data_IF_697088276956
#
_entry.id   IF_697088276956
#
_cell.length_a   1.000
_cell.length_b   1.000
_cell.length_c   1.000
_cell.angle_alpha   90.00
_cell.angle_beta   90.00
_cell.angle_gamma   90.00
#
_symmetry.space_group_name_H-M   'P 1'
#
loop_
_entity.id
_entity.type
_entity.pdbx_description
1 polymer ?
#
# COMPACT_ATOMS: atom_id res chain seq x y z
N UNK A 1 -15.74 12.01 -7.23
CA UNK A 1 -16.31 11.28 -7.89
C UNK A 1 -15.42 11.12 -8.99
N UNK A 2 -15.83 12.52 -10.30
CA UNK A 2 -15.20 12.05 -11.36
C UNK A 2 -13.96 11.63 -11.87
N UNK A 3 -12.63 11.59 -10.69
CA UNK A 3 -12.06 11.01 -10.77
C UNK A 3 -12.04 9.66 -10.58
N UNK A 4 -13.10 9.16 -9.38
CA UNK A 4 -13.22 7.77 -9.71
C UNK A 4 -13.99 6.94 -10.55
N UNK A 5 -14.20 7.60 -11.15
CA UNK A 5 -15.29 6.97 -12.39
C UNK A 5 -14.55 6.99 -13.75
N UNK A 6 -13.42 8.24 -13.84
CA UNK A 6 -12.51 8.12 -14.36
C UNK A 6 -11.20 7.29 -13.99
N UNK A 7 -10.91 6.33 -13.44
CA UNK A 7 -9.95 5.47 -12.88
C UNK A 7 -10.85 3.64 -12.84
N UNK A 8 -11.95 3.87 -12.66
CA UNK A 8 -12.80 2.55 -12.79
C UNK A 8 -12.70 2.03 -14.38
N UNK A 9 -12.97 3.39 -15.09
CA UNK A 9 -12.62 3.25 -16.83
C UNK A 9 -11.71 2.69 -17.55
N UNK A 10 -10.78 3.49 -17.03
CA UNK A 10 -9.27 3.92 -17.79
C UNK A 10 -8.14 2.64 -16.92
N UNK A 11 -8.69 2.59 -15.87
CA UNK A 11 -7.81 1.15 -15.11
C UNK A 11 -8.64 0.13 -13.80
N UNK A 12 -9.49 -0.65 -14.41
CA UNK A 12 -10.10 -1.52 -13.35
C UNK A 12 -9.27 -2.69 -13.18
N UNK A 13 -8.55 -2.54 -13.22
CA UNK A 13 -7.35 -3.09 -12.26
C UNK A 13 -7.20 -2.42 -10.95
N UNK A 14 -7.00 -1.65 -10.98
CA UNK A 14 -6.35 -0.73 -9.04
C UNK A 14 -7.91 -0.89 -8.60
N UNK A 15 -9.25 -1.17 -9.11
CA UNK A 15 -10.40 -1.46 -8.36
C UNK A 15 -10.80 -3.07 -8.24
N UNK A 16 -9.77 -4.02 -8.81
CA UNK A 16 -9.94 -5.50 -8.25
C UNK A 16 -10.58 -5.63 -7.31
N UNK A 17 -12.15 -6.63 -7.49
CA UNK A 17 -12.04 -6.93 -5.80
C UNK A 17 -12.28 -5.71 -4.41
N UNK A 18 -13.23 -4.89 -5.42
CA UNK A 18 -13.78 -3.97 -4.31
C UNK A 18 -15.43 -4.03 -5.40
N UNK A 19 -16.17 -4.42 -4.15
CA UNK A 19 -17.74 -4.31 -4.18
C UNK A 19 -17.90 -2.89 -4.00
N UNK A 20 -17.49 -2.18 -2.75
CA UNK A 20 -18.46 -0.86 -2.99
C UNK A 20 -17.43 0.20 -2.24
N UNK A 21 -17.62 1.09 -2.74
CA UNK A 21 -16.63 2.35 -2.47
C UNK A 21 -17.25 3.31 -1.77
N UNK A 22 -16.35 3.66 -0.34
CA UNK A 22 -16.94 4.44 0.62
C UNK A 22 -16.30 5.62 0.77
N UNK A 23 -17.06 6.64 -0.09
CA UNK A 23 -15.92 8.42 -0.57
C UNK A 23 -15.59 8.84 0.51
N UNK A 24 -16.42 8.78 1.85
CA UNK A 24 -16.29 8.88 2.87
C UNK A 24 -14.58 8.67 3.57
N UNK A 25 -14.70 7.32 3.67
CA UNK A 25 -13.44 6.96 4.07
C UNK A 25 -12.22 7.05 2.95
N UNK A 26 -12.56 7.37 1.73
CA UNK A 26 -11.28 7.52 0.66
C UNK A 26 -11.03 8.81 1.15
N UNK A 27 -11.92 9.95 1.15
CA UNK A 27 -11.42 11.27 1.64
C UNK A 27 -10.67 11.21 2.63
N UNK A 28 -11.17 10.96 3.91
CA UNK A 28 -10.43 10.24 5.23
C UNK A 28 -9.47 9.61 4.93
N UNK A 29 -8.72 8.80 3.97
CA UNK A 29 -7.49 8.21 4.36
C UNK A 29 -6.54 9.16 3.11
N UNK A 30 -6.76 10.19 2.38
CA UNK A 30 -5.98 10.99 1.09
C UNK A 30 -6.17 12.02 2.31
N UNK A 31 -6.54 12.63 3.07
CA UNK A 31 -6.05 13.28 4.19
C UNK A 31 -5.51 12.91 5.03
N UNK A 32 -5.20 11.56 5.68
CA UNK A 32 -4.29 11.11 6.40
C UNK A 32 -3.15 10.72 5.39
N UNK A 33 -3.19 10.90 4.62
CA UNK A 33 -1.60 10.85 3.48
C UNK A 33 -0.79 11.71 3.44
N UNK A 34 -1.81 13.20 3.15
CA UNK A 34 -0.89 14.69 3.17
C UNK A 34 -0.49 15.04 4.35
N UNK A 35 -1.30 14.27 5.60
CA UNK A 35 -1.32 15.05 7.13
C UNK A 35 0.38 14.42 7.42
N UNK A 36 0.51 13.38 6.71
CA UNK A 36 2.13 12.28 6.86
C UNK A 36 3.26 12.91 5.93
N UNK A 37 2.92 13.41 4.22
CA UNK A 37 3.38 13.75 3.44
C UNK A 37 4.35 15.31 4.28
N UNK A 38 3.20 15.80 4.60
CA UNK A 38 3.89 17.14 5.00
C UNK A 38 3.64 17.58 6.63
N UNK A 39 3.60 16.47 7.43
CA UNK A 39 3.55 16.80 8.97
C UNK A 39 1.74 18.00 9.54
N UNK A 40 1.26 18.09 8.82
CA UNK A 40 0.14 18.64 9.06
C UNK A 40 -0.68 18.21 10.49
N UNK A 41 -1.65 18.68 10.57
CA UNK A 41 -2.39 18.01 11.48
C UNK A 41 -3.78 17.72 10.86
N UNK A 42 -4.41 17.04 11.69
CA UNK A 42 -5.61 16.29 10.61
C UNK A 42 -6.96 17.47 9.82
N UNK A 43 -6.87 18.27 10.83
CA UNK A 43 -7.99 19.64 10.20
C UNK A 43 -7.22 20.38 8.99
N UNK A 44 -5.89 20.56 9.22
CA UNK A 44 -5.19 21.20 8.09
C UNK A 44 -5.23 20.23 6.51
N UNK A 45 -4.94 19.28 6.73
CA UNK A 45 -4.81 18.25 5.94
C UNK A 45 -5.94 18.04 5.26
N UNK A 46 -7.10 18.40 5.57
CA UNK A 46 -8.65 18.30 5.03
C UNK A 46 -8.65 19.76 4.19
N UNK A 47 -8.20 20.57 4.82
CA UNK A 47 -8.18 21.84 4.05
C UNK A 47 -7.20 21.92 2.89
N UNK A 48 -6.29 21.25 3.31
CA UNK A 48 -5.03 21.34 1.62
C UNK A 48 -5.46 20.45 1.10
N UNK A 49 -6.44 19.39 1.33
CA UNK A 49 -7.04 18.34 0.22
C UNK A 49 -8.19 19.37 -0.28
N UNK A 50 -8.82 19.92 -0.02
CA UNK A 50 -10.02 21.13 -0.46
C UNK A 50 -9.48 21.86 -1.38
N UNK A 51 -8.31 22.66 -1.34
CA UNK A 51 -7.37 23.46 -1.79
C UNK A 51 -6.28 23.05 -2.43
N UNK A 52 -5.99 22.02 -2.96
CA UNK A 52 -5.19 21.56 -3.64
C UNK A 52 -5.75 21.82 -4.93
N UNK A 53 -4.74 21.41 -6.22
CA UNK A 53 -5.28 21.27 -7.56
C UNK A 53 -5.37 20.10 -8.10
N UNK A 54 -6.40 19.83 -9.27
CA UNK A 54 -7.23 19.25 -9.95
C UNK A 54 -6.38 18.14 -9.95
N UNK A 55 -5.47 18.51 -10.39
CA UNK A 55 -3.97 17.47 -10.75
C UNK A 55 -3.58 16.43 -9.84
N UNK A 56 -3.21 17.66 -8.56
CA UNK A 56 -2.67 17.09 -6.91
C UNK A 56 -3.69 16.20 -6.43
N UNK A 57 -5.06 16.28 -6.38
CA UNK A 57 -6.01 15.49 -5.84
C UNK A 57 -6.21 14.52 -6.71
N UNK A 58 -6.03 14.35 -7.96
CA UNK A 58 -5.47 13.00 -8.69
C UNK A 58 -4.79 11.95 -8.39
N UNK A 59 -3.77 12.63 -8.83
CA UNK A 59 -2.17 11.86 -8.10
C UNK A 59 -2.65 11.14 -7.34
N UNK A 60 -2.62 11.98 -5.94
CA UNK A 60 -2.91 11.85 -4.47
C UNK A 60 -4.42 10.28 -4.13
N UNK A 61 -5.08 10.37 -5.04
CA UNK A 61 -6.22 9.20 -5.24
C UNK A 61 -5.17 8.04 -6.02
N UNK A 62 -4.43 8.34 -7.15
CA UNK A 62 -4.38 7.15 -7.96
C UNK A 62 -3.14 6.52 -7.04
N UNK A 63 -2.28 7.14 -6.21
CA UNK A 63 -1.29 6.73 -5.26
C UNK A 63 -2.35 5.63 -4.37
N UNK A 64 -3.36 6.23 -3.57
CA UNK A 64 -3.85 5.27 -2.75
C UNK A 64 -4.47 4.47 -3.23
N UNK A 65 -4.89 4.39 -4.42
CA UNK A 65 -5.90 2.99 -5.21
C UNK A 65 -5.09 2.20 -5.55
N UNK A 66 -3.41 2.98 -6.07
CA UNK A 66 -2.40 2.13 -6.35
C UNK A 66 -1.25 1.30 -5.68
N UNK A 67 -1.50 1.46 -4.22
CA UNK A 67 -0.44 1.29 -3.29
C UNK A 67 0.65 1.45 -3.94
N UNK A 68 0.80 2.32 -4.31
CA UNK A 68 2.10 2.21 -5.08
C UNK A 68 3.05 2.91 -4.36
N UNK A 69 3.11 4.15 -3.51
CA UNK A 69 3.82 4.59 -2.41
C UNK A 69 4.94 3.50 -1.55
N UNK A 70 4.27 2.23 -1.67
CA UNK A 70 4.91 1.02 -1.02
C UNK A 70 6.09 0.18 -1.85
N UNK A 71 6.19 0.10 -2.85
CA UNK A 71 7.14 -0.07 -3.74
C UNK A 71 8.64 0.82 -3.20
N UNK A 72 8.13 1.90 -2.80
CA UNK A 72 9.76 2.77 -2.82
C UNK A 72 10.47 2.70 -1.88
N UNK A 73 10.21 1.72 -0.81
CA UNK A 73 11.39 1.13 -0.12
C UNK A 73 12.40 0.60 -0.19
N UNK A 74 11.97 -0.12 -1.12
CA UNK A 74 12.86 -1.14 -2.03
C UNK A 74 13.65 -0.01 -3.08
N UNK A 75 13.59 1.41 -3.18
CA UNK A 75 14.30 1.87 -4.12
C UNK A 75 14.66 3.05 -4.43
N UNK A 76 14.02 3.99 -2.80
CA UNK A 76 14.84 5.30 -3.20
C UNK A 76 14.34 6.11 -2.14
N UNK A 77 15.53 6.38 -0.96
CA UNK A 77 15.92 7.58 -0.24
C UNK A 77 17.05 8.03 -0.45
N UNK A 78 17.41 8.56 -1.56
CA UNK A 78 17.96 10.02 -1.52
C UNK A 78 17.53 10.85 -2.01
N UNK A 79 16.58 11.68 -1.21
CA UNK A 79 16.39 13.15 -0.94
C UNK A 79 17.04 13.43 0.09
N UNK A 80 18.23 14.73 -0.83
CA UNK A 80 19.13 15.04 -0.15
C UNK A 80 18.18 16.39 0.63
N UNK A 81 18.66 15.97 2.14
CA UNK A 81 17.86 16.86 3.01
C UNK A 81 19.24 18.01 3.29
N UNK A 82 19.60 19.25 2.50
CA UNK A 82 20.56 19.78 2.68
C UNK A 82 20.41 20.90 3.71
N UNK A 83 21.18 20.36 4.78
CA UNK A 83 20.77 21.20 6.72
C UNK A 83 22.01 20.74 6.83
N UNK A 84 23.10 21.92 6.90
CA UNK A 84 24.42 21.92 7.31
C UNK A 84 25.25 22.70 7.74
N UNK A 85 24.85 24.13 8.45
CA UNK A 85 25.90 25.11 8.90
C UNK A 85 26.76 24.18 9.65
N UNK A 86 27.92 24.75 9.28
CA UNK A 86 29.49 25.28 10.10
C UNK A 86 31.01 25.42 9.42
N UNK A 87 31.80 25.95 10.14
CA UNK A 87 31.81 27.46 10.42
C UNK A 87 33.88 27.65 10.26
N UNK A 88 33.47 29.42 9.86
CA UNK A 88 34.36 30.18 10.42
C UNK A 88 35.82 30.19 9.75
N UNK A 89 35.98 30.83 9.01
CA UNK A 89 37.66 31.76 9.38
C UNK A 89 38.15 32.89 7.93
N UNK A 90 37.89 33.52 8.06
CA UNK A 90 39.40 34.61 7.63
C UNK A 90 40.04 35.00 6.32
N UNK A 91 40.09 36.50 5.47
CA UNK A 91 40.46 37.43 5.89
C UNK A 91 39.98 38.38 4.44
N UNK A 92 40.11 39.66 4.88
CA UNK A 92 39.97 40.65 4.36
C UNK A 92 40.02 41.56 2.72
N UNK A 93 39.69 42.27 2.45
CA UNK A 93 40.08 43.31 0.97
C UNK A 93 40.41 42.80 -0.44
N UNK A 94 39.78 43.65 -1.14
CA UNK A 94 39.18 44.61 -1.16
C UNK A 94 39.49 45.60 -2.70
N UNK A 95 38.66 45.94 -3.31
CA UNK A 95 38.60 46.78 -5.19
C UNK A 95 38.20 46.14 -5.95
N UNK A 96 37.13 46.95 -6.69
CA UNK A 96 37.24 47.63 -8.14
C UNK A 96 37.24 46.55 -9.41
N UNK A 97 36.25 47.48 -10.25
CA UNK A 97 36.34 47.69 -11.81
C UNK A 97 36.08 46.24 -12.90
N UNK A 98 35.93 46.18 -14.22
CA UNK A 98 34.72 47.20 -14.75
C UNK A 98 34.51 46.34 -16.22
N UNK A 99 33.55 46.12 -16.88
CA UNK A 99 33.41 46.32 -18.22
C UNK A 99 34.12 44.83 -19.15
N UNK A 100 32.68 44.25 -19.88
CA UNK A 100 32.59 44.28 -21.57
C UNK A 100 31.76 43.38 -22.04
N UNK A 101 31.12 44.64 -22.59
CA UNK A 101 29.79 43.77 -23.81
C UNK A 101 30.57 43.44 -25.15
N UNK A 102 30.04 42.28 -26.29
CA UNK A 102 30.07 42.54 -27.17
C UNK A 102 28.35 41.41 -27.76
N UNK A 103 28.04 41.94 -28.62
CA UNK A 103 26.84 41.45 -29.50
C UNK A 103 27.69 41.45 -30.94
N UNK A 104 27.47 40.19 -31.78
CA UNK A 104 26.94 40.34 -33.13
C UNK A 104 26.10 39.42 -33.43
N UNK A 105 24.68 40.06 -34.12
CA UNK A 105 23.97 38.75 -35.05
C UNK A 105 24.59 38.99 -36.36
N UNK A 106 23.98 37.96 -37.17
CA UNK A 106 24.22 37.48 -38.54
C UNK A 106 23.16 36.30 -38.97
N UNK A 107 21.82 37.01 -39.15
CA UNK A 107 20.67 36.32 -40.34
C UNK A 107 21.71 35.22 -41.86
N UNK A 108 20.62 34.65 -41.92
CA UNK A 108 19.96 34.55 -43.91
C UNK A 108 19.56 33.16 -44.08
N UNK A 109 18.71 33.18 -44.54
CA UNK A 109 17.49 32.30 -45.24
C UNK A 109 18.13 31.09 -46.24
N UNK A 110 17.04 30.42 -46.13
CA UNK A 110 17.19 29.05 -46.96
C UNK A 110 15.93 27.70 -47.33
N UNK A 111 15.64 27.60 -48.48
CA UNK A 111 14.15 27.14 -48.95
C UNK A 111 14.58 25.56 -49.19
N UNK A 112 13.47 24.98 -48.84
CA UNK A 112 12.81 24.08 -49.85
C UNK A 112 13.77 22.46 -49.67
N UNK A 113 12.77 21.57 -49.96
CA UNK A 113 12.78 19.94 -50.13
C UNK A 113 13.72 18.95 -49.90
N UNK A 114 13.75 17.25 -49.64
CA UNK A 114 13.20 16.39 -49.96
C UNK A 114 13.90 14.81 -49.57
N UNK A 115 12.76 13.71 -49.73
CA UNK A 115 13.17 12.76 -49.61
C UNK A 115 14.52 12.04 -48.95
N UNK A 116 14.14 11.04 -47.82
CA UNK A 116 13.81 9.44 -48.09
C UNK A 116 14.93 8.39 -47.66
N UNK A 117 14.68 7.15 -46.84
CA UNK A 117 15.08 5.98 -46.79
C UNK A 117 15.80 5.99 -45.71
N UNK A 118 16.16 5.24 -44.80
CA UNK A 118 16.65 4.00 -44.29
C UNK A 118 17.37 3.76 -43.47
N UNK A 119 17.13 3.63 -41.33
CA UNK A 119 17.78 2.65 -41.29
C UNK A 119 17.42 2.28 -39.60
N UNK A 120 16.97 1.13 -39.28
CA UNK A 120 16.78 0.16 -37.93
C UNK A 120 17.88 0.39 -37.83
N UNK A 121 18.39 0.15 -36.45
CA UNK A 121 17.52 -0.12 -34.86
C UNK A 121 18.59 0.56 -33.96
N UNK A 122 17.72 -0.05 -32.47
CA UNK A 122 18.01 -0.42 -31.47
C UNK A 122 18.21 0.19 -29.70
N UNK A 123 17.11 -0.69 -28.59
CA UNK A 123 17.05 -0.27 -27.24
C UNK A 123 18.39 -0.13 -26.76
N UNK A 124 18.20 0.76 -25.97
CA UNK A 124 19.08 0.89 -24.98
C UNK A 124 18.66 0.27 -23.82
N UNK A 125 18.87 -0.69 -22.99
CA UNK A 125 19.01 -0.73 -21.83
C UNK A 125 19.89 -0.81 -20.89
N UNK A 126 19.30 0.57 -19.93
CA UNK A 126 20.82 1.27 -18.90
C UNK A 126 20.56 -0.04 -17.83
N UNK A 127 21.58 -1.00 -17.93
CA UNK A 127 22.33 -1.18 -16.47
C UNK A 127 23.29 -0.77 -16.31
N UNK A 128 22.84 0.12 -14.00
CA UNK A 128 23.64 0.72 -13.71
C UNK A 128 24.18 -0.42 -12.52
N UNK A 129 25.84 -0.71 -12.43
CA UNK A 129 26.17 -1.93 -11.87
C UNK A 129 26.92 -1.37 -9.93
N UNK A 130 26.46 -2.42 -9.77
CA UNK A 130 27.08 -2.59 -8.11
C UNK A 130 28.46 -1.81 -7.67
N UNK A 131 28.08 -1.43 -6.49
CA UNK A 131 29.03 -1.31 -5.65
C UNK A 131 29.01 -1.22 -3.91
N UNK A 132 28.74 -2.47 -3.34
CA UNK A 132 28.46 -2.39 -2.06
C UNK A 132 29.49 -1.98 -1.02
N UNK A 133 28.72 -1.21 -0.38
CA UNK A 133 29.28 -0.53 1.01
C UNK A 133 28.68 -0.48 2.45
N UNK A 134 28.49 -1.99 2.88
CA UNK A 134 27.72 -2.36 4.11
C UNK A 134 27.84 -1.14 5.14
N UNK A 135 26.80 -0.61 5.65
CA UNK A 135 26.77 -0.28 7.24
C UNK A 135 25.32 -0.67 7.09
N UNK A 136 25.31 -2.23 8.34
CA UNK A 136 24.18 -2.68 9.19
C UNK A 136 23.28 -1.31 9.72
N UNK A 137 22.18 -1.32 9.33
CA UNK A 137 21.01 -0.07 9.66
C UNK A 137 20.15 -0.86 10.49
N UNK A 138 19.75 -1.04 12.13
CA UNK A 138 18.80 -1.60 12.76
C UNK A 138 17.85 -1.06 12.45
N UNK A 139 17.55 -0.06 12.01
CA UNK A 139 16.22 0.67 11.42
C UNK A 139 15.00 -0.27 10.33
N UNK A 140 15.69 -1.09 9.76
CA UNK A 140 14.66 -1.76 8.58
C UNK A 140 13.54 -2.76 9.12
N UNK A 141 12.93 -3.04 10.14
CA UNK A 141 12.26 -3.34 10.93
C UNK A 141 10.86 -2.73 11.23
N UNK A 142 10.88 -1.51 11.71
CA UNK A 142 10.32 -0.71 12.28
C UNK A 142 9.19 0.14 11.30
N UNK A 143 10.71 0.33 9.63
CA UNK A 143 9.48 0.63 8.28
C UNK A 143 8.81 -0.26 7.88
N UNK A 144 9.10 -2.00 8.23
CA UNK A 144 8.28 -2.74 7.92
C UNK A 144 6.81 -2.77 8.19
N UNK A 145 6.56 -2.70 9.03
CA UNK A 145 5.69 -2.71 10.49
C UNK A 145 4.79 -1.58 9.92
N UNK A 146 5.28 -0.56 10.04
CA UNK A 146 4.43 0.95 9.72
C UNK A 146 3.89 1.19 7.96
N UNK A 147 4.55 -0.06 7.09
CA UNK A 147 4.09 -0.19 5.76
C UNK A 147 2.98 -0.99 5.73
N UNK A 148 2.95 -2.19 6.30
CA UNK A 148 1.57 -3.22 6.37
C UNK A 148 0.39 -2.91 7.72
N UNK A 149 0.75 -1.93 8.61
CA UNK A 149 -0.47 -1.01 9.24
C UNK A 149 -0.68 -0.51 8.31
N UNK A 150 -0.01 0.34 7.85
CA UNK A 150 0.01 1.61 6.15
C UNK A 150 -1.30 0.81 5.41
N UNK A 151 -0.79 -0.45 4.81
CA UNK A 151 -1.61 -1.25 3.49
C UNK A 151 -2.65 -1.56 4.17
N UNK A 152 -3.14 -2.19 5.42
CA UNK A 152 -4.42 -2.25 5.91
C UNK A 152 -5.11 -1.28 6.58
N UNK A 153 -4.64 0.01 7.10
CA UNK A 153 -5.95 1.15 7.31
C UNK A 153 -6.44 1.47 5.45
N UNK A 154 -5.78 1.60 4.82
CA UNK A 154 -6.00 1.94 3.52
C UNK A 154 -6.77 0.63 2.64
N UNK A 155 -6.88 -0.71 2.61
CA UNK A 155 -7.31 -1.55 2.10
C UNK A 155 -8.69 -1.82 2.86
N UNK A 156 -8.72 -1.75 4.06
CA UNK A 156 -9.51 -1.62 5.02
C UNK A 156 -10.57 -0.29 4.79
N UNK A 157 -10.12 0.54 4.25
CA UNK A 157 -11.31 1.99 3.90
C UNK A 157 -11.44 1.76 2.93
N UNK A 158 -11.00 1.23 1.61
CA UNK A 158 -11.48 1.09 0.42
C UNK A 158 -12.74 -0.08 0.12
N UNK A 159 -12.15 -1.45 1.57
CA UNK A 159 -13.37 -2.24 1.50
C UNK A 159 -12.67 -3.25 0.37
N UNK A 160 -11.46 -3.24 0.43
CA UNK A 160 -10.46 -4.51 -1.11
C UNK A 160 -10.22 -5.58 -0.08
N UNK A 161 -10.93 -6.53 -1.13
CA UNK A 161 -10.63 -7.90 -0.60
C UNK A 161 -9.34 -8.50 -1.53
N UNK A 162 -8.74 -10.06 -1.07
CA UNK A 162 -7.76 -10.57 -2.04
C UNK A 162 -8.73 -11.04 -3.05
N UNK A 163 -7.71 -11.50 -3.89
CA UNK A 163 -8.16 -11.87 -5.03
C UNK A 163 -9.22 -13.55 -5.06
N UNK A 164 -10.52 -13.65 -5.29
CA UNK A 164 -11.58 -14.82 -4.61
C UNK A 164 -11.78 -15.08 -3.45
N UNK A 165 -11.51 -13.58 -2.99
CA UNK A 165 -12.00 -14.12 -1.12
C UNK A 165 -13.10 -14.66 -1.13
N UNK A 166 -14.53 -14.14 -2.02
CA UNK A 166 -15.84 -14.58 -1.87
C UNK A 166 -15.82 -15.57 -2.07
N UNK A 167 -15.28 -16.39 -2.99
CA UNK A 167 -15.83 -17.59 -3.34
C UNK A 167 -14.89 -18.78 -2.34
N UNK A 168 -13.52 -18.50 -1.67
CA UNK A 168 -13.10 -18.65 -0.67
C UNK A 168 -13.61 -19.08 0.34
N UNK A 169 -14.61 -17.41 0.91
CA UNK A 169 -15.94 -17.52 2.09
C UNK A 169 -16.88 -18.66 2.04
N UNK A 170 -17.34 -18.55 0.49
CA UNK A 170 -18.08 -19.26 0.34
C UNK A 170 -17.40 -20.94 0.64
N UNK A 171 -16.94 -21.27 0.34
CA UNK A 171 -16.42 -23.07 0.45
C UNK A 171 -16.14 -23.21 2.06
N UNK A 172 -15.49 -21.75 2.60
CA UNK A 172 -15.34 -22.21 3.98
C UNK A 172 -16.48 -22.33 5.15
N UNK A 173 -17.90 -21.86 4.10
CA UNK A 173 -18.91 -22.30 4.95
C UNK A 173 -19.35 -23.38 4.57
N UNK A 174 -19.48 -24.07 3.66
CA UNK A 174 -19.59 -25.40 3.44
C UNK A 174 -18.97 -26.33 4.53
N UNK A 175 -17.68 -26.11 5.02
CA UNK A 175 -16.92 -26.70 5.62
C UNK A 175 -17.48 -26.87 7.02
N UNK A 176 -17.38 -25.22 7.47
CA UNK A 176 -18.18 -24.98 8.87
C UNK A 176 -19.57 -24.91 8.87
N UNK A 177 -20.10 -24.44 10.66
CA UNK A 177 -21.48 -24.26 10.85
C UNK A 177 -21.73 -22.69 10.44
N UNK A 178 -20.97 -21.83 10.63
CA UNK A 178 -21.04 -20.72 10.37
C UNK A 178 -19.42 -19.64 11.04
N UNK A 179 -19.07 -18.64 10.73
CA UNK A 179 -18.16 -17.82 10.60
C UNK A 179 -18.70 -16.48 11.22
N UNK A 180 -18.27 -16.71 13.09
CA UNK A 180 -18.39 -15.36 14.11
C UNK A 180 -17.25 -14.25 13.50
N UNK A 181 -18.06 -13.13 13.05
CA UNK A 181 -17.15 -12.01 13.09
C UNK A 181 -17.96 -10.82 14.60
N UNK A 182 -17.43 -10.36 14.88
CA UNK A 182 -17.84 -9.63 16.41
C UNK A 182 -19.41 -10.36 16.65
N UNK A 183 -20.49 -9.48 16.73
CA UNK A 183 -21.64 -9.88 17.19
C UNK A 183 -22.54 -10.56 16.31
N UNK A 184 -21.93 -10.26 14.58
CA UNK A 184 -22.70 -10.98 13.38
C UNK A 184 -21.88 -12.65 12.99
N UNK A 185 -23.11 -13.45 12.86
CA UNK A 185 -22.71 -14.76 12.40
C UNK A 185 -23.32 -15.11 10.64
N UNK A 186 -22.21 -15.37 10.29
CA UNK A 186 -22.36 -15.75 9.10
C UNK A 186 -22.77 -17.25 8.88
N UNK A 187 -23.98 -17.77 8.73
CA UNK A 187 -24.35 -18.66 9.05
C UNK A 187 -24.06 -19.82 7.39
N UNK A 188 -24.12 -21.04 7.67
CA UNK A 188 -23.79 -22.13 6.26
C UNK A 188 -25.04 -21.23 5.93
N UNK A 189 -26.02 -21.76 5.93
CA UNK A 189 -27.91 -21.15 5.39
C UNK A 189 -27.12 -20.39 4.38
N UNK A 190 -26.74 -19.38 4.32
CA UNK A 190 -25.95 -18.42 2.66
C UNK A 190 -25.67 -19.42 1.71
N UNK A 191 -25.25 -20.47 1.97
CA UNK A 191 -24.55 -21.37 0.50
C UNK A 191 -25.51 -22.11 0.28
N UNK A 192 -26.38 -21.94 1.27
CA UNK A 192 -27.93 -22.61 0.75
C UNK A 192 -28.85 -22.15 -0.27
N UNK A 193 -29.18 -20.47 0.04
CA UNK A 193 -30.00 -19.32 -0.44
C UNK A 193 -29.15 -18.54 -2.07
N UNK A 194 -27.55 -19.22 -2.00
CA UNK A 194 -26.98 -18.34 -2.81
C UNK A 194 -25.60 -19.17 -3.27
N UNK A 195 -25.12 -18.41 -5.00
CA UNK A 195 -24.18 -19.03 -5.28
C UNK A 195 -22.68 -18.69 -5.31
N UNK A 196 -21.77 -19.04 -4.86
CA UNK A 196 -20.43 -18.65 -4.74
C UNK A 196 -20.26 -17.65 -5.62
N UNK A 197 -20.43 -17.51 -7.05
CA UNK A 197 -20.63 -15.81 -8.05
C UNK A 197 -21.29 -14.97 -7.76
N UNK A 198 -22.55 -15.12 -7.11
CA UNK A 198 -23.36 -13.82 -7.08
C UNK A 198 -22.74 -13.01 -6.31
N UNK A 199 -22.84 -11.50 -6.93
CA UNK A 199 -22.87 -10.64 -6.53
C UNK A 199 -23.83 -10.32 -5.02
N UNK A 200 -25.00 -10.40 -5.16
CA UNK A 200 -25.77 -11.11 -3.92
C UNK A 200 -25.00 -10.89 -2.30
N UNK A 201 -24.25 -12.69 -2.78
CA UNK A 201 -23.58 -13.08 -1.59
C UNK A 201 -22.20 -12.49 -1.24
N UNK A 202 -21.53 -11.91 -2.31
CA UNK A 202 -20.66 -10.48 -1.63
C UNK A 202 -21.03 -9.21 -0.75
N UNK A 203 -22.37 -9.09 -1.19
CA UNK A 203 -22.50 -8.07 -0.85
C UNK A 203 -23.34 -8.18 0.96
N UNK A 204 -23.42 -9.34 1.02
CA UNK A 204 -23.83 -10.11 2.29
C UNK A 204 -23.41 -10.30 3.20
N UNK A 205 -21.75 -11.06 2.76
CA UNK A 205 -19.99 -11.11 3.13
C UNK A 205 -20.02 -9.55 3.37
N UNK A 206 -19.67 -8.57 2.52
CA UNK A 206 -19.13 -7.38 2.68
C UNK A 206 -20.09 -6.48 3.97
N UNK A 207 -21.48 -6.81 3.71
CA UNK A 207 -21.49 -6.09 5.06
C UNK A 207 -21.74 -6.76 6.58
N UNK A 208 -21.39 -8.05 6.69
CA UNK A 208 -20.98 -8.41 8.46
C UNK A 208 -19.58 -8.02 8.24
N UNK A 209 -18.39 -8.25 7.15
CA UNK A 209 -17.35 -7.85 7.88
C UNK A 209 -17.01 -6.06 8.05
N UNK A 210 -17.88 -5.32 7.32
CA UNK A 210 -18.28 -3.98 7.60
C UNK A 210 -18.75 -3.30 8.55
N UNK A 211 -19.35 -4.22 9.66
CA UNK A 211 -19.74 -4.31 11.16
C UNK A 211 -18.48 -3.78 11.61
N UNK A 212 -17.41 -4.33 11.58
CA UNK A 212 -16.35 -3.94 12.02
C UNK A 212 -15.29 -2.40 11.83
N UNK A 213 -15.81 -1.82 13.25
CA UNK A 213 -15.52 -0.42 12.79
C UNK A 213 -13.80 0.28 12.40
N UNK A 214 -12.80 -0.21 13.43
CA UNK A 214 -12.03 -0.06 12.75
C UNK A 214 -11.14 -0.68 11.58
N UNK A 215 -10.61 -0.02 10.17
CA UNK A 215 -10.57 -0.73 9.18
C UNK A 215 -9.39 -1.85 9.04
N UNK A 216 -8.50 -1.36 10.01
CA UNK A 216 -6.87 -1.82 11.04
C UNK A 216 -7.20 -3.70 10.64
N UNK A 217 -8.23 -3.48 11.85
CA UNK A 217 -8.80 -4.70 12.18
C UNK A 217 -9.80 -5.38 11.39
N UNK A 218 -10.52 -4.82 10.40
CA UNK A 218 -11.47 -5.34 9.84
C UNK A 218 -10.52 -5.85 8.41
N UNK A 219 -9.27 -5.54 7.71
CA UNK A 219 -8.62 -6.18 7.02
C UNK A 219 -7.97 -7.19 7.45
N UNK A 220 -7.35 -7.17 8.78
CA UNK A 220 -7.32 -8.63 9.40
C UNK A 220 -8.12 -9.47 9.54
N UNK A 221 -9.30 -9.38 9.95
CA UNK A 221 -10.56 -10.37 9.94
C UNK A 221 -10.38 -11.12 8.29
N UNK A 222 -10.59 -9.84 7.53
CA UNK A 222 -10.62 -10.18 5.86
C UNK A 222 -9.06 -11.27 5.83
N UNK A 223 -8.42 -10.90 5.90
CA UNK A 223 -7.13 -11.74 5.80
C UNK A 223 -7.15 -13.40 6.38
N UNK A 224 -7.22 -13.32 7.54
CA UNK A 224 -7.92 -14.21 8.31
C UNK A 224 -8.57 -15.35 7.94
N UNK A 225 -9.68 -15.03 7.44
CA UNK A 225 -10.92 -15.53 6.68
C UNK A 225 -10.44 -16.49 5.35
N UNK A 226 -9.95 -15.65 4.64
CA UNK A 226 -9.04 -15.63 3.43
C UNK A 226 -7.85 -16.89 3.39
N UNK A 227 -6.89 -16.56 4.86
CA UNK A 227 -6.13 -17.89 4.61
C UNK A 227 -6.85 -19.03 5.38
N UNK A 228 -7.95 -18.93 6.14
CA UNK A 228 -9.26 -20.34 6.30
C UNK A 228 -9.45 -21.05 5.63
N UNK A 229 -9.82 -19.92 4.35
CA UNK A 229 -10.97 -20.71 3.53
C UNK A 229 -9.40 -20.97 2.16
N UNK A 230 -8.83 -20.79 1.93
CA UNK A 230 -7.28 -21.08 1.61
C UNK A 230 -6.83 -22.61 2.39
N UNK A 231 -6.83 -22.51 3.28
CA UNK A 231 -7.18 -24.14 4.18
C UNK A 231 -7.97 -25.16 3.79
N UNK A 232 -9.36 -24.49 3.47
CA UNK A 232 -10.50 -25.34 2.98
C UNK A 232 -10.23 -26.03 1.94
N UNK A 233 -10.01 -25.14 1.16
CA UNK A 233 -9.50 -25.54 -0.80
C UNK A 233 -8.39 -26.29 -0.77
N UNK A 234 -7.68 -26.65 -0.09
CA UNK A 234 -6.92 -27.73 -0.27
C UNK A 234 -7.48 -29.14 0.37
N UNK A 235 -8.41 -29.17 1.11
CA UNK A 235 -9.21 -30.26 1.74
C UNK A 235 -10.47 -30.63 0.82
N UNK A 236 -9.56 -31.90 -0.29
CA UNK A 236 -10.46 -31.83 -1.58
C UNK A 236 -11.23 -33.04 -1.53
N UNK A 237 -10.83 -33.95 -0.47
CA UNK A 237 -11.89 -34.98 0.24
C UNK A 237 -12.99 -35.05 0.96
N UNK A 238 -13.48 -33.40 0.98
CA UNK A 238 -14.23 -32.75 2.57
C UNK A 238 -14.17 -32.97 3.37
N UNK A 239 -13.21 -33.86 4.01
CA UNK A 239 -13.30 -34.75 5.22
C UNK A 239 -13.39 -33.70 6.52
N UNK A 240 -12.88 -32.49 6.14
CA UNK A 240 -13.22 -31.65 7.25
C UNK A 240 -14.70 -31.19 7.59
N UNK A 241 -15.11 -31.38 8.46
CA UNK A 241 -16.56 -30.52 8.54
C UNK A 241 -16.36 -29.88 10.59
N UNK A 242 -16.44 -29.05 10.11
CA UNK A 242 -16.36 -28.45 11.70
C UNK A 242 -17.84 -27.48 12.06
N UNK A 243 -18.33 -28.79 12.99
CA UNK A 243 -20.13 -28.84 13.66
C UNK A 243 -19.95 -27.57 14.41
N UNK A 244 -19.47 -26.51 14.82
CA UNK A 244 -19.47 -25.23 15.18
C UNK A 244 -18.90 -24.00 14.47
N UNK A 245 -19.44 -23.09 15.84
CA UNK A 245 -19.14 -21.66 14.83
C UNK A 245 -17.67 -21.00 15.44
N UNK A 246 -17.06 -20.96 14.29
CA UNK A 246 -15.78 -20.27 14.42
C UNK A 246 -15.53 -19.22 14.22
N UNK A 247 -15.45 -18.57 15.58
CA UNK A 247 -14.98 -17.03 15.69
C UNK A 247 -13.63 -17.04 15.22
N UNK A 248 -14.01 -15.57 14.15
CA UNK A 248 -12.37 -15.27 13.53
C UNK A 248 -12.47 -14.13 14.47
N UNK A 249 -12.73 -13.63 15.56
CA UNK A 249 -11.63 -12.71 16.41
C UNK A 249 -10.44 -13.79 17.29
N UNK A 250 -11.32 -14.25 17.66
CA UNK A 250 -10.19 -15.28 18.62
C UNK A 250 -9.31 -15.72 18.00
N UNK A 251 -9.23 -16.47 16.39
CA UNK A 251 -7.98 -16.62 15.66
C UNK A 251 -7.33 -15.24 15.54
N UNK A 252 -8.00 -14.58 15.46
CA UNK A 252 -6.68 -13.16 15.15
C UNK A 252 -6.09 -12.60 16.25
N UNK A 253 -6.92 -12.67 17.56
CA UNK A 253 -6.00 -12.97 18.57
C UNK A 253 -5.65 -13.98 19.43
N UNK A 254 -5.14 -15.14 18.49
CA UNK A 254 -4.10 -16.03 19.02
C UNK A 254 -3.47 -15.94 18.12
N UNK A 255 -3.51 -15.76 16.90
CA UNK A 255 -2.14 -15.42 15.98
C UNK A 255 -1.48 -14.22 16.51
N UNK A 256 -1.78 -13.07 16.65
CA UNK A 256 -1.49 -12.00 17.52
C UNK A 256 -0.79 -12.52 18.62
N UNK A 257 -0.92 -13.17 19.67
CA UNK A 257 -0.30 -14.06 20.76
C UNK A 257 1.02 -14.57 20.62
N UNK A 258 0.47 -15.45 19.41
CA UNK A 258 1.80 -16.29 19.02
C UNK A 258 2.89 -15.31 18.00
N UNK A 259 2.26 -14.41 17.48
CA UNK A 259 2.96 -13.45 16.80
C UNK A 259 3.97 -12.62 17.42
N UNK A 260 3.25 -12.37 19.26
CA UNK A 260 4.42 -11.69 20.10
C UNK A 260 5.20 -12.27 20.71
N UNK A 261 5.09 -13.90 20.80
CA UNK A 261 5.59 -14.76 21.56
C UNK A 261 7.13 -14.99 20.46
N UNK A 262 6.67 -15.10 19.42
CA UNK A 262 7.73 -15.36 18.38
C UNK A 262 8.79 -14.07 18.41
N UNK A 263 8.13 -12.46 17.92
CA UNK A 263 9.25 -11.70 18.56
C UNK A 263 9.73 -11.62 19.50
N UNK A 264 9.57 -12.10 20.57
CA UNK A 264 10.06 -11.70 22.37
C UNK A 264 11.51 -13.11 22.17
N UNK A 265 10.98 -14.37 21.67
CA UNK A 265 11.63 -15.29 21.42
C UNK A 265 12.56 -15.34 20.31
N UNK A 266 12.38 -14.73 19.29
CA UNK A 266 13.67 -14.14 18.24
C UNK A 266 14.44 -13.00 18.77
N UNK A 267 13.72 -12.24 19.62
CA UNK A 267 15.06 -11.07 20.57
C UNK A 267 15.86 -11.85 21.63
N UNK A 268 15.65 -12.90 22.06
CA UNK A 268 15.86 -13.74 23.38
C UNK A 268 17.55 -14.36 22.60
N UNK A 269 16.85 -14.94 21.18
CA UNK A 269 17.81 -16.30 21.01
C UNK A 269 19.15 -15.10 20.16
N UNK A 270 18.55 -13.65 19.39
CA UNK A 270 19.68 -12.87 18.80
C UNK A 270 20.61 -12.49 19.98
N UNK A 271 19.82 -11.93 21.09
CA UNK A 271 21.06 -11.77 22.27
C UNK A 271 21.96 -13.53 23.02
N UNK A 272 21.18 -13.85 23.17
CA UNK A 272 21.96 -15.24 23.49
C UNK A 272 23.28 -15.62 22.36
N UNK A 273 22.61 -14.90 21.11
CA UNK A 273 24.21 -15.56 20.22
C UNK A 273 25.04 -14.74 20.03
N UNK A 274 25.05 -13.43 20.47
CA UNK A 274 25.65 -12.14 20.38
C UNK A 274 26.32 -12.09 21.88
N UNK A 275 26.15 -12.59 22.65
CA UNK A 275 26.83 -12.54 24.38
C UNK A 275 27.87 -13.91 24.66
N UNK A 276 27.78 -14.64 23.41
CA UNK A 276 29.08 -15.73 23.84
C UNK A 276 30.06 -14.98 23.19
N UNK A 277 31.06 -14.61 24.33
CA UNK A 277 32.81 -14.01 23.52
C UNK A 277 33.31 -15.69 23.47
N UNK A 278 33.70 -14.31 21.71
CA UNK A 278 34.10 -15.30 21.09
C UNK A 278 35.80 -15.87 22.12
N UNK A 279 36.22 -16.62 22.38
CA UNK A 279 36.96 -16.70 23.28
C UNK A 279 38.47 -16.88 21.73
#
# INVERSE_FOLDING_TARGET
LIYLSMFARTQPQQMANIVRLRIGLIIQMMAAELARGLDLTVEDSLYALFSMRPIDTKRLLHNLLSGEDMRIVKSTQTISRKSGMSPIKSTNTSHTNQDNLQVTLDTISGSVKKRSVSSRPLMASRKQSIVSTEVENENSHADSRSLWSRRRKIDGALNRVPPGFYIRVYITLTHVQGLGIGDQVLSHNLTKEMTMGEHKFALNVERVCTMVSTPEYRQLIIEAIHVLGSLMMHDVDNLIFIDCIVKVDDIVEKANNLFLIDQVSCFFVYYILNDIPLF
#
